data_IF_830954815453
#
_entry.id   IF_830954815453
#
_cell.length_a   1.000
_cell.length_b   1.000
_cell.length_c   1.000
_cell.angle_alpha   90.00
_cell.angle_beta   90.00
_cell.angle_gamma   90.00
#
_symmetry.space_group_name_H-M   'P 1'
#
loop_
_entity.id
_entity.type
_entity.pdbx_description
1 polymer ?
#
# COMPACT_ATOMS: atom_id res chain seq x y z
N UNK A 1 -9.25 21.18 -1.81
CA UNK A 1 -8.15 20.75 -2.87
C UNK A 1 -8.76 20.60 -4.47
N UNK A 2 -7.61 21.25 -5.16
CA UNK A 2 -8.26 21.46 -6.89
C UNK A 2 -8.00 20.04 -7.40
N UNK A 3 -9.46 19.43 -7.95
CA UNK A 3 -9.69 18.23 -8.25
C UNK A 3 -8.50 17.99 -9.45
N UNK A 4 -7.92 18.72 -10.59
CA UNK A 4 -6.82 18.97 -11.11
C UNK A 4 -5.23 18.28 -10.64
N UNK A 5 -5.63 18.86 -9.69
CA UNK A 5 -4.05 18.61 -8.43
C UNK A 5 -4.49 16.72 -7.92
N UNK A 6 -5.77 16.49 -7.80
CA UNK A 6 -5.87 15.19 -7.43
C UNK A 6 -5.52 14.33 -8.36
N UNK A 7 -6.26 14.59 -9.50
CA UNK A 7 -5.94 13.63 -10.98
C UNK A 7 -4.46 13.57 -11.18
N UNK A 8 -3.30 14.20 -10.89
CA UNK A 8 -2.27 14.89 -11.79
C UNK A 8 -1.53 13.60 -10.48
N UNK A 9 -1.82 13.82 -8.97
CA UNK A 9 -0.97 13.15 -8.35
C UNK A 9 -1.58 11.38 -7.89
N UNK A 10 -3.03 11.22 -8.76
CA UNK A 10 -3.17 10.34 -9.39
C UNK A 10 -2.31 9.38 -10.31
N UNK A 11 -2.55 10.02 -11.56
CA UNK A 11 -1.61 9.91 -12.81
C UNK A 11 -0.44 9.34 -12.30
N UNK A 12 0.44 9.97 -11.70
CA UNK A 12 1.82 9.72 -11.17
C UNK A 12 2.56 8.77 -10.22
N UNK A 13 0.87 8.82 -9.47
CA UNK A 13 1.18 7.17 -8.74
C UNK A 13 1.06 6.51 -9.42
N UNK A 14 0.22 6.56 -10.31
CA UNK A 14 -0.44 4.79 -11.44
C UNK A 14 0.88 4.71 -12.14
N UNK A 15 1.49 5.38 -12.86
CA UNK A 15 2.40 5.96 -13.81
C UNK A 15 3.54 6.06 -13.08
N UNK A 16 4.32 4.58 -12.40
CA UNK A 16 5.53 4.51 -12.01
C UNK A 16 6.96 4.44 -13.37
N UNK A 17 7.60 5.12 -14.01
CA UNK A 17 8.61 4.93 -14.69
C UNK A 17 9.10 3.21 -14.49
N UNK A 18 9.46 2.28 -15.17
CA UNK A 18 9.73 1.30 -15.27
C UNK A 18 11.39 1.05 -15.15
N UNK A 19 12.11 2.68 -16.09
CA UNK A 19 13.22 2.59 -16.37
C UNK A 19 13.97 3.08 -15.14
N UNK A 20 13.92 3.76 -14.32
CA UNK A 20 13.83 4.67 -13.19
C UNK A 20 14.36 4.02 -11.94
N UNK A 21 13.38 3.56 -11.16
CA UNK A 21 13.13 2.92 -10.14
C UNK A 21 12.45 1.72 -10.16
N UNK A 22 12.55 1.15 -8.55
CA UNK A 22 12.17 -0.64 -8.86
C UNK A 22 10.91 -0.42 -7.69
N UNK A 23 10.18 -0.79 -7.93
CA UNK A 23 8.57 -0.66 -6.81
C UNK A 23 8.47 -1.66 -5.82
N UNK A 24 9.43 -3.11 -6.39
CA UNK A 24 9.64 -3.96 -5.51
C UNK A 24 11.15 -4.12 -5.31
N UNK A 25 11.96 -3.77 -4.23
CA UNK A 25 13.45 -3.99 -4.24
C UNK A 25 13.75 -5.46 -4.49
N UNK A 26 13.17 -6.34 -4.16
CA UNK A 26 13.55 -7.72 -4.70
C UNK A 26 13.73 -7.84 -6.40
N UNK A 27 12.93 -6.77 -7.16
CA UNK A 27 13.59 -6.78 -8.58
C UNK A 27 15.03 -6.02 -8.94
N UNK A 28 15.46 -5.25 -7.64
CA UNK A 28 17.13 -4.99 -8.03
C UNK A 28 18.18 -5.64 -8.66
N UNK A 29 18.68 -5.42 -9.77
CA UNK A 29 19.85 -6.33 -10.33
C UNK A 29 21.12 -6.55 -9.45
N UNK A 30 21.19 -5.35 -8.60
CA UNK A 30 22.41 -5.87 -7.69
C UNK A 30 21.63 -5.44 -5.83
N UNK A 31 21.04 -5.91 -5.07
CA UNK A 31 20.67 -6.10 -4.23
C UNK A 31 22.20 -5.78 -2.93
N UNK A 32 22.64 -4.14 -2.61
CA UNK A 32 23.49 -3.93 -1.67
C UNK A 32 22.51 -2.80 -0.99
N UNK A 33 22.98 -2.22 0.15
CA UNK A 33 22.56 -1.17 0.73
C UNK A 33 22.70 0.26 0.36
N UNK A 34 23.82 0.27 -0.82
CA UNK A 34 23.71 1.16 -1.44
C UNK A 34 22.22 1.54 -2.65
N UNK A 35 22.26 0.63 -3.43
CA UNK A 35 21.64 0.24 -4.12
C UNK A 35 19.79 0.50 -3.88
N UNK A 36 19.61 0.00 -2.44
CA UNK A 36 18.77 -0.14 -1.63
C UNK A 36 18.10 1.47 -1.36
N UNK A 37 19.01 2.32 -0.85
CA UNK A 37 19.30 3.23 -0.16
C UNK A 37 18.59 4.41 -1.38
N UNK A 38 19.47 3.96 -2.61
CA UNK A 38 19.38 5.35 -3.82
C UNK A 38 18.02 5.31 -4.44
N UNK A 39 17.37 3.61 -4.50
CA UNK A 39 16.38 2.95 -4.86
C UNK A 39 15.11 4.07 -4.30
N UNK A 40 15.35 4.31 -2.42
CA UNK A 40 14.29 4.52 -1.86
C UNK A 40 14.15 5.85 -2.18
N UNK A 41 15.48 6.23 -1.97
CA UNK A 41 15.90 8.02 -2.45
C UNK A 41 14.95 8.38 -3.63
N UNK A 42 15.33 7.62 -4.75
CA UNK A 42 14.74 8.06 -5.85
C UNK A 42 13.28 7.92 -5.82
N UNK A 43 12.48 7.15 -5.33
CA UNK A 43 11.37 6.86 -5.05
C UNK A 43 10.73 7.95 -4.39
N UNK A 44 11.11 8.35 -3.26
CA UNK A 44 10.66 9.09 -2.67
C UNK A 44 10.41 10.87 -2.90
N UNK A 45 11.57 10.93 -3.72
CA UNK A 45 11.89 12.40 -4.39
C UNK A 45 10.69 12.65 -5.63
N UNK A 46 10.59 11.19 -6.34
CA UNK A 46 9.38 11.04 -7.01
C UNK A 46 7.66 11.48 -6.51
N UNK A 47 7.96 10.95 -4.94
CA UNK A 47 6.67 11.14 -4.96
C UNK A 47 5.86 9.99 -4.61
N UNK A 48 6.41 8.97 -4.44
CA UNK A 48 6.37 7.21 -4.26
C UNK A 48 6.61 7.06 -2.72
N UNK A 49 5.85 7.29 -1.85
CA UNK A 49 5.76 6.64 -0.38
C UNK A 49 6.17 5.44 -0.02
N UNK A 50 5.62 4.29 -0.71
CA UNK A 50 5.65 3.16 -0.50
C UNK A 50 6.21 2.24 -1.46
N UNK A 51 7.05 1.39 -0.70
CA UNK A 51 8.22 0.25 -1.60
C UNK A 51 7.95 -1.09 -0.85
N UNK A 52 7.82 -1.71 -2.08
CA UNK A 52 7.72 -3.38 -1.81
C UNK A 52 9.17 -3.74 -1.60
N UNK A 53 9.21 -4.91 -0.81
CA UNK A 53 10.32 -5.95 -0.61
C UNK A 53 9.87 -7.75 -0.16
N UNK A 54 9.24 -8.21 -1.81
CA UNK A 54 8.45 -9.05 -1.75
C UNK A 54 7.24 -8.82 -0.80
N UNK A 55 6.87 -9.59 0.11
CA UNK A 55 5.89 -9.93 1.47
C UNK A 55 5.93 -8.15 1.95
N UNK A 56 6.96 -7.71 2.46
CA UNK A 56 6.83 -6.22 3.30
C UNK A 56 6.50 -5.47 2.37
N UNK A 57 6.27 -4.09 3.46
CA UNK A 57 6.09 -2.89 3.11
C UNK A 57 6.96 -2.25 3.60
N UNK A 58 7.75 -1.35 2.99
CA UNK A 58 8.61 0.16 3.49
C UNK A 58 7.45 1.33 2.85
N UNK A 59 7.75 2.21 4.42
CA UNK A 59 6.91 3.00 4.47
C UNK A 59 7.97 4.51 4.94
N UNK A 60 7.93 5.73 3.63
CA UNK A 60 8.86 6.63 4.20
C UNK A 60 7.75 7.47 4.42
N UNK A 61 7.50 7.96 5.73
CA UNK A 61 6.82 9.20 6.02
C UNK A 61 7.47 10.78 5.02
N UNK A 62 6.40 10.86 4.53
CA UNK A 62 6.39 12.17 3.46
C UNK A 62 6.19 13.37 5.23
N UNK A 63 6.04 13.61 6.20
CA UNK A 63 5.70 14.61 7.18
C UNK A 63 4.27 15.40 6.44
N UNK A 64 3.65 15.00 5.19
CA UNK A 64 2.53 15.99 4.94
C UNK A 64 1.51 15.04 4.24
N UNK A 65 0.35 15.48 4.24
CA UNK A 65 -0.84 15.08 3.71
C UNK A 65 -0.44 14.37 1.72
N UNK A 66 -0.41 13.28 1.69
CA UNK A 66 -0.44 12.55 0.48
C UNK A 66 -2.38 11.83 -0.21
N UNK A 67 -2.48 12.01 -1.16
CA UNK A 67 -4.23 11.98 -1.63
C UNK A 67 -4.12 10.65 -1.96
N UNK A 68 -3.79 9.44 -1.61
CA UNK A 68 -3.14 8.32 -2.20
C UNK A 68 -4.50 7.55 -1.42
N UNK A 69 -4.96 7.81 -0.32
CA UNK A 69 -5.98 7.14 1.02
C UNK A 69 -7.79 7.36 0.26
N UNK A 70 -7.61 8.37 -0.70
CA UNK A 70 -9.35 8.11 -1.08
C UNK A 70 -9.57 6.77 -1.65
N UNK A 71 -10.74 6.57 -1.33
CA UNK A 71 -11.94 5.50 -0.89
C UNK A 71 -11.82 5.01 -2.57
N UNK A 72 -11.83 5.96 -4.04
CA UNK A 72 -11.92 5.80 -5.02
C UNK A 72 -10.82 4.47 -5.41
N UNK A 73 -9.69 5.08 -4.99
CA UNK A 73 -8.39 4.42 -4.90
C UNK A 73 -8.19 2.81 -4.14
N UNK A 74 -8.92 3.50 -3.25
CA UNK A 74 -9.30 2.02 -2.46
C UNK A 74 -9.86 0.81 -2.91
N UNK A 75 -10.48 0.78 -3.79
CA UNK A 75 -11.13 -0.21 -5.12
C UNK A 75 -10.38 -1.10 -5.67
N UNK A 76 -9.30 -0.13 -6.04
CA UNK A 76 -8.44 -0.70 -7.34
C UNK A 76 -7.64 -2.27 -6.65
N UNK A 77 -7.01 -1.81 -5.43
CA UNK A 77 -6.25 -2.57 -4.67
C UNK A 77 -7.18 -4.29 -4.29
N UNK A 78 -8.47 -4.04 -4.21
CA UNK A 78 -9.48 -5.41 -4.01
C UNK A 78 -9.26 -6.47 -4.68
N UNK A 79 -9.31 -7.36 -3.89
CA UNK A 79 -9.04 -8.75 -4.83
C UNK A 79 -7.83 -8.61 -5.89
N UNK A 80 -6.50 -7.88 -5.33
CA UNK A 80 -5.77 -8.54 -5.98
C UNK A 80 -4.28 -8.56 -5.29
N UNK A 81 -3.84 -9.57 -5.99
CA UNK A 81 -2.27 -9.95 -5.42
C UNK A 81 -1.41 -9.23 -5.11
N UNK A 82 -0.74 -9.16 -4.30
CA UNK A 82 0.97 -8.46 -4.10
C UNK A 82 1.57 -8.45 -5.82
N UNK A 83 2.02 -7.54 -6.09
CA UNK A 83 2.98 -7.66 -6.86
C UNK A 83 2.92 -6.52 -8.01
N UNK A 84 3.73 -6.43 -9.18
CA UNK A 84 3.99 -5.28 -10.06
C UNK A 84 2.35 -5.04 -11.04
N UNK A 85 1.41 -5.40 -10.80
CA UNK A 85 0.48 -4.88 -11.56
C UNK A 85 -0.30 -3.72 -11.07
N UNK A 86 0.17 -3.36 -9.65
CA UNK A 86 -0.22 -1.85 -9.01
C UNK A 86 0.85 -1.57 -8.16
N UNK A 87 1.01 0.04 -8.51
CA UNK A 87 2.05 0.80 -7.30
C UNK A 87 1.82 -0.73 -5.70
N UNK A 88 3.31 -0.24 -5.11
CA UNK A 88 2.72 -0.51 -3.52
C UNK A 88 2.10 0.13 -2.92
N UNK A 89 1.38 -0.54 -1.81
CA UNK A 89 0.45 0.67 -1.61
C UNK A 89 -0.11 -0.43 0.03
N UNK A 90 -0.43 0.48 1.25
CA UNK A 90 -1.08 -0.38 2.39
C UNK A 90 -2.08 -0.78 2.29
N UNK A 91 -3.12 -0.09 1.46
CA UNK A 91 -4.54 -1.36 1.19
C UNK A 91 -4.00 -2.86 0.21
N UNK A 92 -3.00 -2.65 -0.26
CA UNK A 92 -2.31 -3.88 -0.76
C UNK A 92 -2.58 -4.94 -0.18
N UNK A 93 -1.39 -4.54 1.10
CA UNK A 93 -1.51 -5.52 2.36
C UNK A 93 -2.48 -5.91 2.96
N UNK A 94 -3.31 -4.90 3.50
CA UNK A 94 -4.44 -5.20 3.88
C UNK A 94 -5.29 -6.21 2.90
N UNK A 95 -5.95 -6.00 2.08
CA UNK A 95 -6.13 -7.03 0.81
C UNK A 95 -6.42 -7.99 1.16
N UNK A 96 -4.21 -8.35 0.88
CA UNK A 96 -3.71 -9.78 0.78
C UNK A 96 -3.73 -10.55 2.47
N UNK A 97 -3.77 -9.86 3.37
CA UNK A 97 -4.06 -10.45 4.91
C UNK A 97 -5.77 -10.81 5.02
N UNK A 98 -6.67 -10.31 4.68
CA UNK A 98 -8.08 -10.60 4.48
C UNK A 98 -8.30 -11.63 3.58
N UNK A 99 -7.50 -11.65 2.36
CA UNK A 99 -7.72 -12.92 1.71
C UNK A 99 -7.21 -14.16 2.02
N UNK A 100 -5.89 -13.78 2.60
CA UNK A 100 -5.54 -15.03 3.20
C UNK A 100 -5.88 -15.76 4.14
N UNK A 101 -6.75 -14.36 5.57
CA UNK A 101 -7.70 -14.63 6.26
C UNK A 101 -8.65 -16.18 5.96
N UNK A 102 -9.50 -15.49 4.68
CA UNK A 102 -10.66 -16.45 4.41
C UNK A 102 -10.16 -17.48 3.50
N UNK A 103 -9.16 -17.35 2.82
CA UNK A 103 -8.73 -18.45 1.93
C UNK A 103 -8.46 -19.73 3.14
N UNK A 104 -6.98 -19.29 3.92
CA UNK A 104 -6.93 -19.97 4.53
C UNK A 104 -7.12 -20.85 5.94
N UNK A 105 -8.37 -19.81 6.23
CA UNK A 105 -9.21 -19.66 7.58
C UNK A 105 -8.75 -20.28 8.63
N UNK A 106 -7.35 -19.12 8.59
CA UNK A 106 -6.56 -18.99 9.96
C UNK A 106 -6.54 -17.67 10.01
N UNK A 107 -5.87 -16.91 11.41
CA UNK A 107 -5.58 -15.70 11.82
C UNK A 107 -4.75 -15.02 11.23
N UNK A 108 -4.58 -13.72 11.04
CA UNK A 108 -3.06 -12.95 9.73
C UNK A 108 -3.03 -12.07 11.18
N UNK A 109 -1.49 -11.73 10.86
CA UNK A 109 -0.74 -10.69 11.59
C UNK A 109 -0.27 -9.71 11.08
N UNK A 110 -0.76 -8.23 11.31
CA UNK A 110 -0.04 -7.52 10.26
C UNK A 110 1.31 -6.96 11.13
N UNK A 111 2.02 -6.65 11.75
CA UNK A 111 3.45 -6.09 12.26
C UNK A 111 3.80 -4.81 11.34
N UNK A 112 3.45 -3.43 12.34
CA UNK A 112 4.15 -2.11 12.22
C UNK A 112 5.29 -1.92 12.66
N UNK A 113 6.48 -1.69 12.10
CA UNK A 113 7.85 -1.07 12.81
C UNK A 113 8.04 0.12 12.57
N UNK A 114 8.87 0.79 13.40
CA UNK A 114 9.37 1.62 12.99
C UNK A 114 10.21 3.09 14.26
N UNK A 115 10.79 4.03 13.98
CA UNK A 115 11.28 4.57 14.88
C UNK A 115 10.14 5.58 15.94
N UNK A 116 10.39 6.80 16.53
CA UNK A 116 9.08 7.41 16.96
C UNK A 116 9.37 8.69 15.67
N UNK A 117 8.07 8.32 15.29
CA UNK A 117 7.64 10.26 14.45
C UNK A 117 7.52 8.82 13.05
N UNK A 118 7.16 8.20 12.80
CA UNK A 118 8.06 6.85 11.65
C UNK A 118 6.50 6.96 11.01
N UNK A 119 5.09 7.31 11.38
CA UNK A 119 3.79 7.44 10.96
C UNK A 119 3.45 6.03 11.50
N UNK A 120 3.73 5.03 12.40
CA UNK A 120 3.13 3.78 12.58
C UNK A 120 1.36 3.69 13.65
N UNK A 121 1.06 5.30 13.67
CA UNK A 121 -0.36 4.89 14.05
C UNK A 121 -1.14 5.49 12.91
N UNK A 122 -0.72 6.66 12.50
CA UNK A 122 -1.70 6.80 10.46
C UNK A 122 -1.80 5.17 10.08
N UNK A 123 -0.68 4.75 9.64
CA UNK A 123 -0.17 3.33 9.06
C UNK A 123 -1.28 2.49 9.89
N UNK A 124 -1.48 1.88 10.58
CA UNK A 124 -2.76 1.55 11.58
C UNK A 124 -4.00 1.89 11.59
N UNK A 125 -4.49 3.25 11.54
CA UNK A 125 -5.58 3.47 10.99
C UNK A 125 -6.13 3.77 9.20
N UNK A 126 -5.07 3.64 8.55
CA UNK A 126 -5.29 3.34 7.46
C UNK A 126 -5.59 2.00 7.32
N UNK A 127 -5.26 0.87 7.75
CA UNK A 127 -5.21 -0.60 7.84
C UNK A 127 -6.58 -0.56 8.09
N UNK A 128 -7.07 -0.03 9.65
CA UNK A 128 -8.16 -0.34 10.16
C UNK A 128 -9.69 -0.56 9.17
N UNK A 129 -9.08 0.99 8.69
CA UNK A 129 -10.21 1.37 7.75
C UNK A 129 -10.39 0.73 6.58
N UNK A 130 -8.92 0.30 5.93
CA UNK A 130 -9.77 -0.72 4.56
C UNK A 130 -10.34 -1.87 5.07
N UNK A 131 -9.82 -2.54 6.43
CA UNK A 131 -10.33 -3.78 6.74
C UNK A 131 -11.84 -3.87 7.01
N UNK A 132 -12.26 -2.55 7.91
CA UNK A 132 -13.57 -2.26 8.01
C UNK A 132 -14.64 -2.26 6.90
N UNK A 133 -14.14 -1.76 5.76
CA UNK A 133 -14.63 -1.38 4.62
C UNK A 133 -15.01 -2.66 4.03
N UNK A 134 -13.83 -3.67 3.78
CA UNK A 134 -13.46 -5.10 3.10
C UNK A 134 -14.73 -6.08 3.58
N UNK A 135 -14.84 -5.95 5.19
CA UNK A 135 -15.36 -6.87 6.05
C UNK A 135 -17.13 -6.41 5.67
N UNK A 136 -17.45 -4.82 5.20
CA UNK A 136 -18.59 -4.83 5.45
C UNK A 136 -19.59 -5.20 4.17
N UNK A 137 -18.19 -5.60 2.80
CA UNK A 137 -18.62 -5.54 1.53
C UNK A 137 -19.18 -7.23 1.70
N UNK A 138 -18.33 -8.29 2.33
CA UNK A 138 -18.20 -9.70 2.82
C UNK A 138 -20.22 -10.30 3.34
N UNK A 139 -20.40 -8.97 4.31
CA UNK A 139 -21.90 -8.91 4.60
C UNK A 139 -22.45 -9.13 3.84
N UNK A 140 -22.96 -8.89 2.78
CA UNK A 140 -23.71 -8.81 1.76
C UNK A 140 -24.23 -9.81 0.98
N UNK A 141 -23.66 -11.49 1.95
CA UNK A 141 -23.51 -12.44 1.68
C UNK A 141 -23.90 -13.41 2.62
N UNK A 142 -24.84 -13.35 3.18
CA UNK A 142 -25.55 -13.82 4.14
C UNK A 142 -27.01 -13.14 4.70
N UNK A 143 -27.83 -13.43 4.50
CA UNK A 143 -29.44 -13.38 5.48
C UNK A 143 -28.93 -13.49 6.84
N UNK A 144 -29.43 -13.20 7.77
CA UNK A 144 -29.83 -13.26 9.37
C UNK A 144 -31.38 -12.65 9.69
N UNK A 145 -31.93 -13.34 9.29
CA UNK A 145 -33.47 -12.94 9.61
C UNK A 145 -33.24 -12.09 11.58
N UNK A 146 -34.25 -10.79 11.69
CA UNK A 146 -34.38 -10.71 12.79
C UNK A 146 -35.81 -9.74 12.87
#
# INVERSE_FOLDING_TARGET
>A
MDPQLIRDYFHRFMYQPKDREYPDLCQLPDLNEQTLLENLRARFTAGHIYTYVGSILIAVNPFKFHPIYNPKYVKLYQNRRLGPELPPHIFAVADAAYHCMLKERRNQCIVISGESGSGKTESTNFLLHHLTALSQKGSHGSGVEQ
#
